data_IF_601109437208
#
_entry.id   IF_601109437208
#
_cell.length_a   1.000
_cell.length_b   1.000
_cell.length_c   1.000
_cell.angle_alpha   90.00
_cell.angle_beta   90.00
_cell.angle_gamma   90.00
#
_symmetry.space_group_name_H-M   'P 1'
#
loop_
_entity.id
_entity.type
_entity.pdbx_description
1 polymer ?
#
# COMPACT_ATOMS: atom_id res chain seq x y z
N UNK A 1 23.17 -7.92 -7.64
CA UNK A 1 23.68 -7.47 -6.07
C UNK A 1 24.83 -6.08 -7.09
N UNK A 2 24.68 -5.25 -6.59
CA UNK A 2 25.30 -4.53 -7.24
C UNK A 2 26.68 -3.79 -6.50
N UNK A 3 27.78 -4.14 -6.90
CA UNK A 3 29.17 -3.43 -6.05
C UNK A 3 30.15 -2.66 -5.93
N UNK A 4 30.61 -1.60 -5.80
CA UNK A 4 30.86 -0.48 -5.81
C UNK A 4 32.39 -0.40 -5.20
N UNK A 5 33.54 -0.07 -6.01
CA UNK A 5 34.56 0.52 -4.72
C UNK A 5 35.07 1.72 -4.72
N UNK A 6 35.30 1.85 -3.48
CA UNK A 6 35.73 3.55 -3.26
C UNK A 6 36.74 3.62 -2.41
N UNK A 7 37.45 5.10 -2.98
CA UNK A 7 38.46 5.32 -1.92
C UNK A 7 37.99 5.73 -0.55
N UNK A 8 36.98 6.93 -0.47
CA UNK A 8 36.73 7.54 0.62
C UNK A 8 35.37 7.38 0.46
N UNK A 9 34.88 6.56 1.25
CA UNK A 9 33.31 6.36 1.17
C UNK A 9 33.05 7.10 2.46
N UNK A 10 31.50 7.74 2.09
CA UNK A 10 30.57 8.34 3.04
C UNK A 10 29.51 7.90 3.12
N UNK A 11 28.83 7.95 4.31
CA UNK A 11 27.47 7.06 5.09
C UNK A 11 26.95 7.96 5.89
N UNK A 12 25.89 7.90 5.56
CA UNK A 12 24.79 8.54 6.43
C UNK A 12 24.44 7.83 7.97
N UNK A 13 24.38 7.77 9.23
CA UNK A 13 24.07 7.47 10.14
C UNK A 13 25.38 6.83 10.82
N UNK A 14 25.28 6.17 11.50
CA UNK A 14 26.38 5.30 12.22
C UNK A 14 26.35 3.83 12.00
N UNK A 15 25.40 3.72 11.32
CA UNK A 15 25.38 2.18 11.13
C UNK A 15 25.80 1.78 9.43
N UNK A 16 26.29 2.99 8.95
CA UNK A 16 26.56 3.04 7.62
C UNK A 16 26.04 2.15 6.50
N UNK A 17 24.51 2.31 6.67
CA UNK A 17 23.44 1.41 6.13
C UNK A 17 23.09 2.07 4.70
N UNK A 18 23.46 3.52 4.16
CA UNK A 18 23.21 4.44 3.47
C UNK A 18 24.47 5.03 3.04
N UNK A 19 24.44 4.66 1.56
CA UNK A 19 25.80 5.65 1.32
C UNK A 19 25.66 6.76 0.88
N UNK A 20 25.86 7.82 1.44
CA UNK A 20 26.00 9.69 1.25
C UNK A 20 27.08 9.82 -0.17
N UNK A 21 27.75 9.58 -0.51
CA UNK A 21 28.42 9.84 -1.37
C UNK A 21 28.06 10.06 -2.71
N UNK A 22 27.48 11.41 -3.18
CA UNK A 22 26.90 12.20 -4.19
C UNK A 22 27.61 11.93 -5.06
N UNK A 23 28.47 12.07 -5.77
CA UNK A 23 29.34 11.89 -6.71
C UNK A 23 29.50 10.91 -7.49
N UNK A 24 29.26 9.31 -6.64
CA UNK A 24 28.89 7.91 -7.18
C UNK A 24 27.99 7.57 -7.46
N UNK A 25 26.66 8.14 -7.26
CA UNK A 25 25.56 7.90 -8.03
C UNK A 25 25.50 8.64 -9.14
N UNK A 26 26.01 9.42 -9.55
CA UNK A 26 26.02 10.01 -10.96
C UNK A 26 27.24 9.18 -11.73
N UNK A 27 27.73 8.73 -11.40
CA UNK A 27 29.35 7.80 -12.38
C UNK A 27 28.57 6.03 -12.00
N UNK A 28 27.71 5.65 -11.46
CA UNK A 28 27.05 4.74 -11.09
C UNK A 28 25.69 4.51 -12.34
N UNK A 29 25.02 5.52 -12.18
CA UNK A 29 24.10 5.97 -13.17
C UNK A 29 24.17 5.91 -14.65
N UNK A 30 25.20 6.97 -15.01
CA UNK A 30 26.25 7.10 -16.18
C UNK A 30 26.94 5.37 -17.16
N UNK A 31 27.74 4.42 -15.88
CA UNK A 31 28.42 3.18 -16.80
C UNK A 31 26.75 2.38 -16.70
N UNK A 32 25.76 2.28 -15.88
CA UNK A 32 24.69 1.61 -16.27
C UNK A 32 23.78 2.30 -17.20
N UNK A 33 23.60 3.02 -17.53
CA UNK A 33 22.97 3.88 -18.38
C UNK A 33 23.37 3.40 -19.89
N UNK A 34 24.79 3.74 -20.25
CA UNK A 34 25.69 3.15 -21.54
C UNK A 34 25.45 1.60 -21.57
N UNK A 35 25.66 0.74 -20.12
CA UNK A 35 25.46 -0.23 -20.69
C UNK A 35 24.34 -1.36 -20.94
N UNK A 36 22.90 -0.61 -20.46
CA UNK A 36 21.82 -1.09 -20.75
C UNK A 36 21.50 -0.75 -22.19
N UNK A 37 21.72 0.72 -22.47
CA UNK A 37 21.19 1.08 -23.70
C UNK A 37 22.30 0.42 -24.78
N UNK A 38 23.86 0.09 -24.71
CA UNK A 38 24.32 -0.84 -25.52
C UNK A 38 23.66 -2.39 -25.78
N UNK A 39 23.05 -2.70 -24.49
CA UNK A 39 22.58 -3.77 -24.78
C UNK A 39 21.17 -4.34 -25.32
N UNK A 40 20.21 -2.79 -24.98
CA UNK A 40 18.77 -2.88 -25.59
C UNK A 40 18.74 -2.88 -27.22
N UNK A 41 20.24 -1.80 -27.66
CA UNK A 41 20.35 -2.10 -28.87
C UNK A 41 21.44 -2.47 -29.53
N UNK A 42 21.74 -3.78 -28.87
CA UNK A 42 22.88 -4.70 -29.61
C UNK A 42 22.28 -5.72 -30.73
N UNK A 43 22.51 -5.87 -32.14
CA UNK A 43 22.01 -6.26 -33.31
C UNK A 43 21.88 -8.02 -32.97
N UNK A 44 22.71 -8.68 -31.41
CA UNK A 44 22.91 -9.75 -30.82
C UNK A 44 21.47 -10.25 -31.17
N UNK A 45 21.33 -11.32 -31.65
CA UNK A 45 19.79 -12.20 -32.00
C UNK A 45 19.96 -12.63 -30.40
N UNK A 46 20.49 -12.78 -29.29
CA UNK A 46 19.93 -13.80 -28.54
C UNK A 46 19.68 -12.25 -27.34
N UNK A 47 20.39 -11.13 -27.28
CA UNK A 47 20.40 -9.59 -26.35
C UNK A 47 18.65 -9.19 -26.99
N UNK A 48 18.71 -9.35 -27.95
CA UNK A 48 17.17 -8.82 -29.17
C UNK A 48 16.05 -9.44 -28.57
N UNK A 49 16.48 -11.00 -28.37
CA UNK A 49 14.94 -11.44 -28.20
C UNK A 49 15.08 -11.48 -26.46
N UNK A 50 15.67 -10.99 -25.70
CA UNK A 50 15.82 -10.89 -23.96
C UNK A 50 15.14 -9.19 -23.90
N UNK A 51 15.12 -8.09 -24.86
CA UNK A 51 15.47 -7.16 -24.64
C UNK A 51 13.45 -7.40 -25.04
N UNK A 52 12.96 -7.96 -25.92
CA UNK A 52 11.67 -7.68 -26.39
C UNK A 52 11.07 -8.37 -25.37
N UNK A 53 11.25 -9.28 -24.97
CA UNK A 53 10.36 -10.05 -23.73
C UNK A 53 10.95 -8.46 -22.39
N UNK A 54 11.92 -8.21 -22.26
CA UNK A 54 11.62 -7.12 -20.71
C UNK A 54 10.34 -6.16 -21.27
N UNK A 55 10.75 -5.70 -22.66
CA UNK A 55 9.92 -4.73 -22.85
C UNK A 55 8.24 -4.70 -22.92
N UNK A 56 8.10 -6.03 -23.16
CA UNK A 56 6.38 -6.38 -23.60
C UNK A 56 5.98 -6.46 -21.67
N UNK A 57 7.14 -6.94 -20.86
CA UNK A 57 6.66 -7.32 -19.55
C UNK A 57 6.82 -5.71 -18.73
N UNK A 58 7.37 -4.57 -19.26
CA UNK A 58 7.29 -3.41 -18.70
C UNK A 58 5.89 -2.65 -19.19
N UNK A 59 5.59 -3.28 -20.44
CA UNK A 59 4.20 -2.66 -21.02
C UNK A 59 3.19 -3.37 -20.78
N UNK A 60 3.42 -4.97 -20.12
CA UNK A 60 2.09 -5.67 -19.35
C UNK A 60 2.38 -4.61 -17.96
N UNK A 61 3.22 -4.05 -17.34
CA UNK A 61 2.91 -4.07 -15.92
C UNK A 61 2.38 -2.86 -15.85
N UNK A 62 2.95 -1.47 -17.03
CA UNK A 62 2.57 -0.20 -16.84
C UNK A 62 0.69 -0.47 -17.01
N UNK A 63 -0.09 -1.46 -18.02
CA UNK A 63 -1.60 -1.59 -18.62
C UNK A 63 -1.77 -1.82 -16.70
N UNK A 64 -1.10 -2.73 -16.19
CA UNK A 64 -1.95 -3.61 -14.62
C UNK A 64 -1.96 -2.03 -13.84
N UNK A 65 -0.86 -1.16 -13.97
CA UNK A 65 -0.63 -0.38 -12.75
C UNK A 65 -1.81 0.45 -12.92
N UNK A 66 -2.22 1.25 -14.59
CA UNK A 66 -3.09 1.82 -15.30
C UNK A 66 -4.57 1.66 -14.48
N UNK A 67 -4.64 0.22 -14.98
CA UNK A 67 -5.86 -0.58 -14.82
C UNK A 67 -6.41 -0.25 -13.19
N UNK A 68 -5.25 -0.33 -12.54
CA UNK A 68 -5.60 -0.63 -10.88
C UNK A 68 -5.51 0.59 -10.21
N UNK A 69 -5.50 1.63 -10.76
CA UNK A 69 -5.35 3.06 -10.83
C UNK A 69 -6.79 3.39 -10.89
N UNK A 70 -7.14 3.11 -12.48
CA UNK A 70 -8.49 3.66 -13.03
C UNK A 70 -9.40 2.87 -11.99
N UNK A 71 -9.57 1.71 -11.53
CA UNK A 71 -10.26 1.17 -10.91
C UNK A 71 -10.72 1.27 -9.55
N UNK A 72 -9.08 1.70 -8.64
CA UNK A 72 -9.13 2.61 -7.50
C UNK A 72 -10.30 3.97 -7.47
N UNK A 73 -9.92 4.37 -8.57
CA UNK A 73 -10.41 5.89 -8.71
C UNK A 73 -11.93 5.50 -9.47
N UNK A 74 -12.44 4.83 -10.02
CA UNK A 74 -13.82 4.29 -9.92
C UNK A 74 -14.68 4.01 -9.32
N UNK A 75 -13.55 2.92 -7.89
CA UNK A 75 -14.17 2.99 -6.61
C UNK A 75 -14.50 4.27 -5.96
N UNK A 76 -13.36 4.63 -5.74
CA UNK A 76 -13.49 6.23 -5.38
C UNK A 76 -14.87 7.02 -5.51
N UNK A 77 -14.69 7.27 -6.61
CA UNK A 77 -16.18 8.11 -7.43
C UNK A 77 -17.19 6.78 -6.93
N UNK A 78 -17.74 5.96 -7.16
CA UNK A 78 -18.70 5.06 -6.13
C UNK A 78 -18.98 5.35 -5.13
N UNK A 79 -17.62 5.08 -4.24
CA UNK A 79 -18.02 5.44 -2.86
C UNK A 79 -18.15 6.83 -2.42
N UNK A 80 -18.06 7.89 -2.98
CA UNK A 80 -18.25 9.30 -2.96
C UNK A 80 -19.61 9.50 -3.54
N UNK A 81 -20.29 8.49 -3.96
CA UNK A 81 -22.02 9.21 -4.46
C UNK A 81 -22.67 7.77 -3.16
N UNK A 82 -21.50 6.56 -2.93
CA UNK A 82 -22.72 5.99 -2.10
C UNK A 82 -21.93 6.86 -0.35
N UNK A 83 -22.51 7.63 0.73
CA UNK A 83 -22.67 7.95 2.02
C UNK A 83 -21.54 6.98 2.69
N UNK A 84 -20.39 7.85 2.64
CA UNK A 84 -18.77 6.95 3.08
C UNK A 84 -19.18 6.05 4.77
N UNK A 85 -20.23 5.04 4.41
CA UNK A 85 -20.93 4.49 5.73
C UNK A 85 -20.26 3.34 5.84
N UNK A 86 -19.47 3.19 7.30
CA UNK A 86 -18.72 2.00 7.48
C UNK A 86 -19.52 1.33 7.46
N UNK A 87 -18.55 -0.27 7.24
CA UNK A 87 -19.26 -1.48 7.05
C UNK A 87 -20.26 -2.08 8.23
N UNK A 88 -21.90 -2.43 7.46
CA UNK A 88 -22.59 -2.58 8.22
C UNK A 88 -22.66 -3.46 9.30
N UNK A 89 -21.60 -4.09 9.17
CA UNK A 89 -20.80 -5.25 10.14
C UNK A 89 -19.85 -5.06 11.27
N UNK A 90 -19.55 -3.83 11.32
CA UNK A 90 -18.86 -3.18 12.07
C UNK A 90 -19.67 -2.66 13.61
N UNK A 91 -18.93 -2.86 14.72
CA UNK A 91 -19.92 -2.47 15.92
C UNK A 91 -18.83 -1.30 16.30
N UNK A 92 -19.04 0.06 16.00
CA UNK A 92 -18.58 0.97 16.49
C UNK A 92 -18.54 1.33 17.87
N UNK A 93 -17.01 2.64 18.49
CA UNK A 93 -17.21 3.01 19.48
C UNK A 93 -17.73 4.26 19.10
N UNK A 94 -18.07 5.11 20.59
CA UNK A 94 -18.59 6.15 20.64
C UNK A 94 -17.51 7.95 20.70
N UNK A 95 -16.10 7.55 20.90
CA UNK A 95 -15.41 8.63 20.87
C UNK A 95 -14.64 8.21 19.22
N UNK A 96 -14.36 9.58 18.72
CA UNK A 96 -14.04 10.05 17.33
C UNK A 96 -12.55 10.06 18.11
N UNK A 97 -11.78 9.85 19.00
CA UNK A 97 -10.26 10.17 19.20
C UNK A 97 -9.63 8.67 18.84
N UNK A 98 -8.96 8.56 17.85
CA UNK A 98 -7.65 8.42 16.79
C UNK A 98 -7.07 7.19 18.02
N UNK A 99 -6.22 8.14 19.39
CA UNK A 99 -5.60 7.83 20.13
C UNK A 99 -6.10 7.22 21.16
N UNK A 100 -6.89 7.17 21.73
CA UNK A 100 -8.03 6.66 22.77
C UNK A 100 -8.85 5.50 22.52
N UNK A 101 -9.43 5.09 20.83
CA UNK A 101 -10.09 4.34 19.98
C UNK A 101 -8.95 2.98 19.68
N UNK A 102 -9.80 1.70 19.94
CA UNK A 102 -9.38 0.47 20.09
C UNK A 102 -10.11 -0.21 18.70
N UNK A 103 -9.56 -0.97 17.98
CA UNK A 103 -10.28 -1.89 16.76
C UNK A 103 -9.86 -3.36 17.46
N UNK A 104 -10.80 -4.33 17.67
CA UNK A 104 -10.52 -5.45 17.92
C UNK A 104 -11.17 -6.22 16.57
N UNK A 105 -10.76 -7.25 16.26
CA UNK A 105 -10.65 -8.32 14.65
C UNK A 105 -11.58 -9.37 15.57
N UNK A 106 -13.05 -9.71 15.01
CA UNK A 106 -13.13 -10.95 15.67
C UNK A 106 -13.72 -11.78 14.72
N UNK A 107 -13.41 -13.14 15.23
CA UNK A 107 -13.76 -14.60 14.69
C UNK A 107 -15.14 -14.79 14.31
N UNK A 108 -16.32 -14.07 13.66
CA UNK A 108 -17.67 -14.65 13.54
C UNK A 108 -18.63 -13.94 14.26
N UNK A 109 -20.10 -14.46 13.67
CA UNK A 109 -20.84 -13.30 14.31
C UNK A 109 -20.99 -14.16 16.00
N UNK A 110 -20.70 -14.91 15.99
CA UNK A 110 -20.52 -15.94 17.97
C UNK A 110 -19.95 -14.93 18.58
N UNK A 111 -18.99 -15.18 18.22
CA UNK A 111 -17.66 -14.25 18.97
C UNK A 111 -17.84 -12.80 19.23
N UNK A 112 -18.72 -12.19 18.18
CA UNK A 112 -18.92 -10.62 18.06
C UNK A 112 -19.84 -10.27 18.94
N UNK A 113 -21.01 -11.68 19.34
CA UNK A 113 -22.27 -11.93 20.16
C UNK A 113 -21.86 -11.48 21.73
N UNK A 114 -20.74 -12.44 21.98
CA UNK A 114 -19.93 -12.00 23.09
C UNK A 114 -19.22 -11.44 23.40
N UNK A 115 -18.47 -10.60 22.66
CA UNK A 115 -17.49 -9.39 22.88
C UNK A 115 -18.16 -8.06 22.79
N UNK A 116 -19.26 -8.09 22.25
CA UNK A 116 -20.35 -7.06 22.24
C UNK A 116 -21.04 -6.41 23.51
N UNK A 117 -21.30 -7.80 24.23
CA UNK A 117 -21.26 -7.21 25.52
C UNK A 117 -20.37 -6.89 26.48
N UNK A 118 -19.41 -7.28 26.06
CA UNK A 118 -18.64 -7.43 27.37
C UNK A 118 -17.29 -6.07 27.15
N UNK A 119 -17.38 -5.59 26.18
CA UNK A 119 -16.79 -4.27 25.79
C UNK A 119 -16.97 -2.89 25.84
N UNK A 120 -16.09 -2.07 26.55
CA UNK A 120 -16.09 -0.71 26.65
C UNK A 120 -16.52 0.26 25.36
N UNK A 121 -18.06 0.42 24.88
CA UNK A 121 -18.51 1.39 23.88
C UNK A 121 -17.71 2.31 23.65
N UNK A 122 -17.69 2.87 24.91
CA UNK A 122 -16.94 4.20 24.59
C UNK A 122 -15.61 4.41 23.66
N UNK A 123 -15.10 3.46 23.66
CA UNK A 123 -13.62 3.44 23.04
C UNK A 123 -13.35 2.62 22.36
N UNK A 124 -13.92 0.88 22.42
CA UNK A 124 -13.60 -0.13 21.70
C UNK A 124 -14.62 -0.88 20.78
N UNK A 125 -13.58 -0.38 18.85
CA UNK A 125 -14.90 -0.93 17.97
C UNK A 125 -14.44 -2.54 18.19
N UNK A 126 -16.10 -3.22 17.56
CA UNK A 126 -15.70 -4.54 16.73
C UNK A 126 -15.62 -4.80 15.48
N UNK A 127 -15.19 -5.28 14.54
CA UNK A 127 -14.96 -5.79 13.63
C UNK A 127 -15.05 -7.82 13.33
N UNK A 128 -16.54 -7.79 12.59
CA UNK A 128 -16.15 -9.43 12.79
C UNK A 128 -15.84 -9.97 11.16
N UNK A 129 -15.15 -10.87 11.06
CA UNK A 129 -14.59 -11.34 9.87
C UNK A 129 -14.73 -12.80 9.74
N UNK A 130 -15.56 -12.98 8.84
CA UNK A 130 -16.03 -14.87 8.22
C UNK A 130 -15.46 -15.42 7.53
N UNK A 131 -14.67 -16.84 8.08
CA UNK A 131 -13.98 -17.46 7.19
C UNK A 131 -12.37 -17.01 6.88
N UNK A 132 -11.80 -17.90 6.36
CA UNK A 132 -10.32 -17.79 6.15
C UNK A 132 -10.22 -16.12 4.72
N UNK A 133 -9.52 -15.77 5.56
CA UNK A 133 -8.83 -14.44 4.77
C UNK A 133 -8.20 -14.83 3.51
N UNK A 134 -8.99 -13.82 2.68
CA UNK A 134 -7.64 -14.34 1.16
C UNK A 134 -6.07 -14.38 1.44
N UNK A 135 -5.43 -15.08 1.36
CA UNK A 135 -4.25 -14.96 0.89
C UNK A 135 -3.37 -13.93 0.30
N UNK A 136 -3.53 -12.96 0.16
CA UNK A 136 -2.68 -11.34 -0.40
C UNK A 136 -1.32 -11.96 -1.06
N UNK A 137 -1.03 -13.23 -0.42
CA UNK A 137 0.93 -13.26 -1.27
C UNK A 137 0.93 -13.68 -2.45
N UNK A 138 -0.38 -14.78 -2.82
CA UNK A 138 -0.51 -15.67 -3.92
C UNK A 138 -1.44 -14.61 -4.72
N UNK A 139 -2.73 -13.74 -4.19
CA UNK A 139 -3.58 -12.90 -5.26
C UNK A 139 -2.81 -11.65 -5.67
N UNK A 140 -3.47 -11.38 -6.98
CA UNK A 140 -3.05 -9.54 -7.18
C UNK A 140 -3.88 -8.73 -6.61
N UNK A 141 -3.48 -7.37 -6.52
CA UNK A 141 -3.68 -6.10 -5.87
C UNK A 141 -5.14 -5.81 -6.05
N UNK A 142 -5.67 -6.58 -7.52
CA UNK A 142 -7.28 -6.10 -7.79
C UNK A 142 -8.47 -7.53 -7.15
N UNK A 143 -7.55 -8.57 -7.11
CA UNK A 143 -8.49 -9.95 -6.06
C UNK A 143 -8.57 -9.33 -4.19
N UNK A 144 -7.45 -8.67 -3.86
CA UNK A 144 -7.20 -8.60 -2.74
C UNK A 144 -8.24 -7.06 -2.36
N UNK A 145 -8.63 -5.69 -3.67
CA UNK A 145 -9.19 -4.92 -3.55
C UNK A 145 -11.39 -5.05 -3.77
N UNK A 146 -11.32 -6.55 -4.15
CA UNK A 146 -12.54 -6.96 -4.59
C UNK A 146 -13.13 -8.02 -3.47
N UNK A 147 -12.09 -8.41 -2.52
CA UNK A 147 -12.75 -9.32 -1.44
C UNK A 147 -13.43 -8.30 -0.35
N UNK A 148 -14.51 -8.74 0.02
CA UNK A 148 -15.41 -7.86 1.05
C UNK A 148 -14.61 -7.45 2.22
N UNK A 149 -13.94 -9.04 3.05
CA UNK A 149 -13.03 -8.55 3.69
C UNK A 149 -12.08 -7.80 4.04
N UNK A 150 -11.18 -8.08 3.05
CA UNK A 150 -10.57 -6.88 2.53
C UNK A 150 -10.17 -5.81 2.81
N UNK A 151 -11.47 -5.55 1.91
CA UNK A 151 -12.17 -3.93 1.55
C UNK A 151 -12.80 -3.49 3.40
N UNK A 152 -13.16 -4.13 3.88
CA UNK A 152 -14.03 -3.65 5.17
C UNK A 152 -13.04 -3.28 6.18
N UNK A 153 -11.72 -4.37 5.80
CA UNK A 153 -10.70 -3.97 6.73
C UNK A 153 -10.16 -2.29 6.67
N UNK A 154 -9.93 -2.26 5.20
CA UNK A 154 -8.96 -1.16 4.90
C UNK A 154 -10.17 0.00 4.72
N UNK A 155 -11.44 -0.04 4.75
CA UNK A 155 -12.57 0.90 5.34
C UNK A 155 -11.98 1.07 6.84
N UNK A 156 -12.33 0.36 7.84
CA UNK A 156 -12.24 0.75 9.12
C UNK A 156 -11.26 1.01 9.71
N UNK A 157 -9.65 0.41 9.28
CA UNK A 157 -8.56 1.40 9.48
C UNK A 157 -8.56 2.72 8.76
N UNK A 158 -9.00 3.24 7.74
CA UNK A 158 -9.18 4.26 7.71
C UNK A 158 -7.52 4.62 6.52
N UNK A 159 -7.31 3.29 6.31
CA UNK A 159 -6.17 3.22 5.29
C UNK A 159 -6.94 3.54 3.77
N UNK A 160 -7.91 3.42 3.62
CA UNK A 160 -8.62 3.46 1.98
C UNK A 160 -8.97 5.21 1.94
N UNK A 161 -8.42 6.07 2.61
CA UNK A 161 -8.58 7.68 2.10
C UNK A 161 -7.16 8.37 2.70
N UNK A 162 -6.16 7.79 2.10
CA UNK A 162 -5.24 8.85 2.01
C UNK A 162 -5.72 10.38 0.90
N UNK A 163 -6.08 11.30 1.47
CA UNK A 163 -6.34 12.20 1.41
C UNK A 163 -7.94 12.91 1.83
N UNK A 164 -7.90 13.13 3.31
CA UNK A 164 -8.22 13.84 4.00
C UNK A 164 -7.88 14.45 5.14
N UNK A 165 -7.60 15.50 5.28
CA UNK A 165 -7.15 16.45 6.43
C UNK A 165 -5.59 16.53 6.31
N UNK A 166 -4.50 16.89 5.71
CA UNK A 166 -3.73 18.17 5.86
C UNK A 166 -4.43 19.18 7.19
N UNK A 167 -3.58 19.26 8.27
CA UNK A 167 -3.56 20.31 9.06
C UNK A 167 -4.79 21.78 9.31
N UNK A 168 -5.85 21.19 9.91
CA UNK A 168 -5.90 22.71 11.06
C UNK A 168 -5.90 22.47 12.53
N UNK A 169 -5.42 23.19 13.23
CA UNK A 169 -5.58 23.01 14.69
C UNK A 169 -7.28 23.56 14.83
N UNK A 170 -7.77 22.98 15.89
CA UNK A 170 -9.29 23.47 16.05
C UNK A 170 -8.70 24.91 16.64
N UNK A 171 -9.86 25.61 15.94
CA UNK A 171 -9.77 26.81 16.41
C UNK A 171 -10.36 27.25 17.89
N UNK A 172 -10.19 27.92 18.91
CA UNK A 172 -10.46 27.88 19.93
C UNK A 172 -11.72 29.02 19.95
N UNK A 173 -12.79 28.85 20.12
CA UNK A 173 -14.06 29.44 20.06
C UNK A 173 -14.44 29.64 21.46
N UNK A 174 -14.32 31.20 22.18
CA UNK A 174 -15.43 31.40 23.38
C UNK A 174 -16.41 30.20 23.83
#
# INVERSE_FOLDING_TARGET
MLTVRLAEPQFEGQTKEILGTSAVRAIVAKVVEDEITARLNSANRNDKAQSALLLEKIVSEMKSRISARVHKETQRRKNALETSSMPTKLADCRTDDVGRSELFIVEGDSALGTAKLARSSDFQALLPIRGKILNVQKASVGDMLSNAECAALIQVVGAGSAAASTSTPPATAR
#
